data_IF_665642197545
#
_entry.id   IF_665642197545
#
_cell.length_a   1.000
_cell.length_b   1.000
_cell.length_c   1.000
_cell.angle_alpha   90.00
_cell.angle_beta   90.00
_cell.angle_gamma   90.00
#
_symmetry.space_group_name_H-M   'P 1'
#
loop_
_entity.id
_entity.type
_entity.pdbx_description
1 polymer ?
#
# COMPACT_ATOMS: atom_id res chain seq x y z
N UNK A 1 -16.13 0.86 -6.33
CA UNK A 1 -15.96 -0.87 -5.89
C UNK A 1 -17.06 -1.46 -6.40
N UNK A 2 -16.62 -2.68 -7.23
CA UNK A 2 -17.60 -3.18 -8.13
C UNK A 2 -17.83 -4.84 -6.81
N UNK A 3 -18.64 -5.33 -6.40
CA UNK A 3 -19.07 -6.05 -5.27
C UNK A 3 -18.69 -7.62 -6.12
N UNK A 4 -19.34 -8.27 -4.94
CA UNK A 4 -18.17 -9.51 -5.43
C UNK A 4 -19.08 -10.61 -6.39
N UNK A 5 -17.93 -10.50 -7.47
CA UNK A 5 -17.92 -11.07 -8.47
C UNK A 5 -18.59 -12.80 -8.46
N UNK A 6 -17.99 -13.17 -7.54
CA UNK A 6 -18.47 -14.58 -7.04
C UNK A 6 -19.61 -15.57 -7.37
N UNK A 7 -21.07 -14.51 -7.87
CA UNK A 7 -22.29 -14.81 -7.96
C UNK A 7 -22.63 -15.04 -9.47
N UNK A 8 -21.37 -14.54 -10.67
CA UNK A 8 -21.32 -15.58 -11.64
C UNK A 8 -20.75 -16.72 -11.81
N UNK A 9 -21.65 -17.43 -12.85
CA UNK A 9 -21.41 -19.13 -13.07
C UNK A 9 -20.44 -19.08 -14.43
N UNK A 10 -19.00 -18.59 -14.65
CA UNK A 10 -18.34 -18.29 -15.09
C UNK A 10 -17.83 -19.43 -16.42
N UNK A 11 -17.88 -20.66 -15.68
CA UNK A 11 -17.51 -21.80 -16.34
C UNK A 11 -18.71 -22.94 -16.09
N UNK A 12 -18.60 -23.90 -16.76
CA UNK A 12 -19.45 -25.21 -17.00
C UNK A 12 -19.45 -26.00 -15.60
N UNK A 13 -19.76 -26.76 -15.48
CA UNK A 13 -19.43 -28.20 -13.95
C UNK A 13 -19.08 -29.20 -14.56
N UNK A 14 -18.16 -30.05 -14.17
CA UNK A 14 -17.65 -31.30 -14.27
C UNK A 14 -18.56 -32.25 -14.10
N UNK A 15 -19.83 -32.85 -14.97
CA UNK A 15 -19.97 -34.15 -14.59
C UNK A 15 -21.99 -33.61 -13.69
N UNK A 16 -22.48 -32.52 -14.84
CA UNK A 16 -23.60 -31.77 -14.45
C UNK A 16 -23.58 -30.92 -12.93
N UNK A 17 -22.44 -30.69 -12.30
CA UNK A 17 -22.14 -30.25 -10.79
C UNK A 17 -22.45 -31.25 -9.94
N UNK A 18 -22.29 -33.11 -10.30
CA UNK A 18 -22.45 -33.85 -9.32
C UNK A 18 -21.51 -33.63 -8.18
N UNK A 19 -19.88 -33.79 -8.51
CA UNK A 19 -19.15 -33.02 -8.03
C UNK A 19 -18.37 -32.16 -7.10
N UNK A 20 -19.19 -31.32 -7.70
CA UNK A 20 -19.03 -29.19 -7.25
C UNK A 20 -18.04 -29.44 -7.99
N UNK A 21 -17.48 -29.34 -8.95
CA UNK A 21 -16.00 -29.38 -9.58
C UNK A 21 -16.62 -28.03 -10.63
N UNK A 22 -15.13 -26.97 -11.03
CA UNK A 22 -15.13 -26.30 -12.17
C UNK A 22 -14.83 -26.74 -13.33
N UNK A 23 -15.54 -27.23 -14.46
CA UNK A 23 -14.93 -27.20 -16.20
C UNK A 23 -14.06 -25.97 -16.77
N UNK A 24 -12.81 -26.15 -16.21
CA UNK A 24 -12.09 -24.66 -16.56
C UNK A 24 -11.63 -25.30 -18.06
N UNK A 25 -11.86 -25.98 -19.18
CA UNK A 25 -12.09 -26.19 -20.45
C UNK A 25 -13.39 -25.65 -21.03
N UNK A 26 -14.37 -25.35 -20.23
CA UNK A 26 -15.89 -24.46 -20.85
C UNK A 26 -16.32 -23.58 -20.07
N UNK A 27 -15.30 -22.07 -20.60
CA UNK A 27 -15.76 -21.69 -20.17
C UNK A 27 -17.39 -20.72 -21.13
N UNK A 28 -17.84 -20.30 -20.06
CA UNK A 28 -19.12 -19.62 -20.54
C UNK A 28 -19.23 -18.08 -21.23
N UNK A 29 -18.96 -18.32 -21.98
CA UNK A 29 -18.40 -17.09 -23.15
C UNK A 29 -18.96 -16.26 -22.85
N UNK A 30 -20.55 -16.00 -22.95
CA UNK A 30 -21.96 -15.10 -22.90
C UNK A 30 -21.33 -14.58 -21.76
N UNK A 31 -21.36 -14.84 -20.68
CA UNK A 31 -21.03 -14.24 -19.22
C UNK A 31 -20.18 -13.54 -19.32
N UNK A 32 -18.59 -14.36 -20.15
CA UNK A 32 -17.76 -13.15 -19.72
C UNK A 32 -17.42 -11.73 -20.52
N UNK A 33 -18.20 -12.13 -22.12
CA UNK A 33 -18.40 -10.85 -22.39
C UNK A 33 -19.09 -9.82 -21.60
N UNK A 34 -20.57 -10.35 -21.15
CA UNK A 34 -21.48 -9.67 -20.31
C UNK A 34 -20.77 -8.50 -19.63
N UNK A 35 -20.36 -9.76 -18.43
CA UNK A 35 -19.44 -8.79 -17.45
C UNK A 35 -18.22 -7.48 -18.09
N UNK A 36 -17.31 -7.96 -18.96
CA UNK A 36 -16.23 -7.29 -19.56
C UNK A 36 -17.12 -5.89 -20.54
N UNK A 37 -18.04 -6.22 -21.17
CA UNK A 37 -18.92 -4.52 -21.64
C UNK A 37 -19.41 -4.37 -20.45
N UNK A 38 -19.99 -4.45 -19.38
CA UNK A 38 -20.34 -3.79 -18.54
C UNK A 38 -19.35 -2.92 -17.82
N UNK A 39 -18.09 -3.60 -17.40
CA UNK A 39 -17.40 -2.36 -16.66
C UNK A 39 -16.48 -1.91 -18.08
N UNK A 40 -17.03 -2.23 -19.51
CA UNK A 40 -16.38 -1.10 -20.69
C UNK A 40 -16.80 0.13 -20.51
N UNK A 41 -18.82 -0.56 -20.54
CA UNK A 41 -19.94 1.28 -20.22
C UNK A 41 -19.49 1.73 -19.35
N UNK A 42 -18.95 1.56 -18.05
CA UNK A 42 -18.74 2.42 -16.83
C UNK A 42 -17.19 3.27 -17.31
N UNK A 43 -16.41 2.32 -17.88
CA UNK A 43 -15.18 3.39 -18.21
C UNK A 43 -15.23 3.99 -19.10
N UNK A 44 -15.93 3.79 -20.30
CA UNK A 44 -16.59 4.79 -21.49
C UNK A 44 -17.67 6.10 -21.23
N UNK A 45 -18.33 5.71 -20.04
CA UNK A 45 -19.51 6.96 -19.46
C UNK A 45 -18.76 7.77 -18.74
N UNK A 46 -17.53 7.35 -17.81
CA UNK A 46 -17.26 8.30 -16.17
C UNK A 46 -15.71 8.41 -16.78
N UNK A 47 -14.76 7.61 -17.33
CA UNK A 47 -13.38 7.87 -17.84
C UNK A 47 -12.58 7.48 -16.40
N UNK A 48 -13.09 6.15 -15.88
CA UNK A 48 -12.23 5.49 -14.90
C UNK A 48 -11.17 5.21 -15.67
N UNK A 49 -9.81 5.53 -14.83
CA UNK A 49 -8.46 4.96 -15.48
C UNK A 49 -8.03 3.60 -14.55
N UNK A 50 -8.65 3.17 -13.82
CA UNK A 50 -8.48 1.84 -12.97
C UNK A 50 -9.47 0.75 -12.79
N UNK A 51 -9.40 0.19 -12.03
CA UNK A 51 -10.87 -1.18 -11.13
C UNK A 51 -9.82 -1.50 -9.67
N UNK A 52 -10.78 -1.42 -9.32
CA UNK A 52 -10.12 -2.31 -7.43
C UNK A 52 -11.08 -3.53 -8.02
N UNK A 53 -10.66 -4.37 -8.03
CA UNK A 53 -11.28 -6.04 -7.93
C UNK A 53 -11.41 -6.17 -6.56
N UNK A 54 -12.70 -6.49 -6.08
CA UNK A 54 -12.60 -7.14 -4.95
C UNK A 54 -12.77 -8.27 -4.95
N UNK A 55 -12.25 -9.10 -3.95
CA UNK A 55 -12.08 -10.48 -3.76
C UNK A 55 -11.38 -11.22 -4.96
N UNK A 56 -9.77 -10.79 -4.90
CA UNK A 56 -9.23 -11.43 -6.97
C UNK A 56 -9.35 -13.16 -6.70
N UNK A 57 -9.07 -13.62 -5.91
CA UNK A 57 -9.44 -14.85 -5.88
C UNK A 57 -10.82 -15.48 -6.38
N UNK A 58 -11.62 -14.84 -7.45
CA UNK A 58 -13.41 -15.55 -7.08
C UNK A 58 -13.19 -16.99 -7.73
N UNK A 59 -11.88 -17.65 -8.25
CA UNK A 59 -12.48 -18.66 -9.20
C UNK A 59 -10.95 -19.76 -8.80
N UNK A 60 -10.90 -19.81 -7.56
CA UNK A 60 -10.16 -20.92 -6.98
C UNK A 60 -9.75 -21.92 -7.58
N UNK A 61 -8.32 -21.69 -7.93
CA UNK A 61 -7.88 -23.33 -8.84
C UNK A 61 -6.79 -24.12 -7.91
N UNK A 62 -7.50 -25.05 -7.34
CA UNK A 62 -6.36 -25.95 -6.61
C UNK A 62 -5.05 -26.75 -7.06
N UNK A 63 -4.89 -26.24 -8.83
CA UNK A 63 -4.00 -27.34 -8.90
C UNK A 63 -2.77 -25.75 -8.92
N UNK A 64 -2.70 -25.07 -8.95
CA UNK A 64 -2.49 -23.78 -9.28
C UNK A 64 -2.67 -23.01 -10.43
N UNK A 65 -1.67 -21.94 -10.56
CA UNK A 65 -1.97 -21.31 -11.86
C UNK A 65 -1.08 -22.13 -13.09
N UNK A 66 -2.24 -22.44 -13.91
CA UNK A 66 -1.79 -23.33 -15.06
C UNK A 66 -0.59 -22.73 -16.03
N UNK A 67 0.16 -23.75 -16.59
CA UNK A 67 1.52 -23.16 -17.62
C UNK A 67 1.01 -22.42 -18.75
N UNK A 68 -0.27 -22.46 -18.98
CA UNK A 68 -0.46 -21.65 -20.07
C UNK A 68 -1.88 -20.78 -19.51
N UNK A 69 -1.73 -19.39 -19.73
CA UNK A 69 -2.86 -18.21 -19.03
C UNK A 69 -3.13 -17.81 -20.46
N UNK A 70 -4.61 -17.99 -20.28
CA UNK A 70 -5.57 -18.04 -21.53
C UNK A 70 -7.01 -16.89 -20.89
N UNK A 71 -7.90 -16.01 -22.42
CA UNK A 71 -8.42 -14.91 -21.96
C UNK A 71 -9.62 -15.44 -20.68
N UNK A 72 -9.33 -16.64 -20.08
CA UNK A 72 -10.89 -16.89 -19.31
C UNK A 72 -10.28 -17.51 -18.02
N UNK A 73 -8.62 -17.20 -17.71
CA UNK A 73 -8.20 -17.35 -16.95
C UNK A 73 -8.61 -16.83 -15.46
N UNK A 74 -8.85 -15.44 -15.62
CA UNK A 74 -9.12 -14.67 -14.41
C UNK A 74 -10.07 -13.70 -15.26
N UNK A 75 -11.09 -13.18 -14.22
CA UNK A 75 -12.74 -12.03 -14.77
C UNK A 75 -12.05 -10.96 -14.69
N UNK A 76 -11.07 -10.40 -13.74
CA UNK A 76 -10.76 -9.12 -13.30
C UNK A 76 -9.37 -8.99 -14.49
N UNK A 77 -8.53 -9.96 -14.93
CA UNK A 77 -7.98 -9.68 -15.92
C UNK A 77 -8.55 -9.48 -17.18
N UNK A 78 -9.19 -10.24 -17.49
CA UNK A 78 -10.18 -10.39 -18.50
C UNK A 78 -10.71 -8.59 -19.02
N UNK A 79 -11.67 -8.44 -17.72
CA UNK A 79 -12.27 -6.94 -18.08
C UNK A 79 -10.93 -5.72 -18.10
N UNK A 80 -9.71 -6.03 -17.71
CA UNK A 80 -8.21 -5.10 -17.90
C UNK A 80 -7.94 -5.10 -19.04
N UNK A 81 -7.81 -6.47 -19.63
CA UNK A 81 -7.34 -6.39 -21.27
C UNK A 81 -8.71 -6.32 -22.06
N UNK A 82 -9.96 -6.58 -21.70
CA UNK A 82 -11.08 -6.19 -23.08
C UNK A 82 -11.34 -4.41 -22.94
N UNK A 83 -10.77 -3.78 -21.70
CA UNK A 83 -10.74 -1.98 -21.68
C UNK A 83 -9.53 -1.55 -22.56
N UNK A 84 -8.78 -2.74 -21.99
CA UNK A 84 -7.58 -1.91 -22.82
C UNK A 84 -7.16 -2.15 -24.08
N UNK A 85 -7.19 -3.44 -24.72
CA UNK A 85 -8.04 -3.72 -26.69
C UNK A 85 -8.89 -3.39 -27.05
N UNK A 86 -9.93 -3.37 -26.45
CA UNK A 86 -11.29 -3.86 -27.58
C UNK A 86 -12.18 -2.18 -27.65
N UNK A 87 -11.28 -1.32 -26.25
CA UNK A 87 -11.74 0.50 -26.30
C UNK A 87 -10.47 1.21 -26.14
N UNK A 88 -9.05 0.93 -26.61
CA UNK A 88 -8.15 1.42 -26.98
C UNK A 88 -7.44 1.96 -25.85
N UNK A 89 -7.91 2.29 -24.67
CA UNK A 89 -7.46 2.50 -23.12
C UNK A 89 -6.45 1.69 -22.75
N UNK A 90 -5.49 2.19 -23.62
CA UNK A 90 -3.71 1.17 -22.91
C UNK A 90 -3.45 0.95 -21.49
N UNK A 91 -3.86 2.43 -20.67
CA UNK A 91 -3.48 2.36 -19.44
C UNK A 91 -4.13 2.22 -18.64
N UNK A 92 -5.77 1.18 -18.61
CA UNK A 92 -6.59 0.77 -17.90
C UNK A 92 -5.68 -0.05 -16.70
N UNK A 93 -5.67 0.38 -15.75
CA UNK A 93 -5.14 -0.32 -14.41
C UNK A 93 -6.03 -1.23 -13.45
N UNK A 94 -5.50 -2.85 -13.07
CA UNK A 94 -5.47 -3.09 -12.45
C UNK A 94 -5.51 -3.44 -10.46
N UNK A 95 -6.25 -3.01 -9.54
CA UNK A 95 -5.67 -3.22 -8.49
C UNK A 95 -6.55 -3.72 -7.66
N UNK A 96 -5.79 -5.08 -7.74
CA UNK A 96 -6.30 -6.52 -6.78
C UNK A 96 -6.41 -6.43 -5.14
N UNK A 97 -7.36 -6.83 -4.75
CA UNK A 97 -7.77 -6.68 -3.56
C UNK A 97 -7.16 -8.30 -3.41
N UNK A 98 -6.01 -8.27 -2.32
CA UNK A 98 -5.60 -9.53 -1.87
C UNK A 98 -4.34 -9.00 -0.70
N UNK A 99 -4.37 -9.90 0.59
CA UNK A 99 -3.36 -9.54 1.70
C UNK A 99 -2.46 -10.63 1.56
N UNK A 100 -1.69 -10.95 0.37
CA UNK A 100 -0.64 -11.24 0.32
C UNK A 100 -0.68 -12.77 0.94
N UNK A 101 -1.19 -14.22 1.06
CA UNK A 101 -1.83 -14.81 1.84
C UNK A 101 -0.42 -16.46 1.40
N UNK A 102 -0.39 -16.49 2.36
CA UNK A 102 0.31 -17.74 2.28
C UNK A 102 0.22 -19.05 1.25
N UNK A 103 1.09 -19.52 0.69
CA UNK A 103 1.01 -20.50 -0.42
C UNK A 103 -0.22 -21.55 -0.01
N UNK A 104 -0.97 -21.41 -1.29
CA UNK A 104 -2.12 -22.24 -1.24
C UNK A 104 -3.46 -22.24 -0.14
N UNK A 105 -3.47 -21.08 1.05
CA UNK A 105 -4.32 -20.04 1.66
C UNK A 105 -5.41 -19.85 0.74
N UNK A 106 -5.14 -19.21 -0.17
CA UNK A 106 -6.24 -18.59 -1.64
C UNK A 106 -6.81 -19.77 -2.54
N UNK A 107 -6.17 -21.07 -2.43
CA UNK A 107 -5.99 -22.11 -3.08
C UNK A 107 -5.63 -21.84 -4.94
N UNK A 108 -4.34 -21.35 -5.06
CA UNK A 108 -3.60 -20.78 -6.22
C UNK A 108 -2.27 -21.24 -6.29
N UNK A 109 -1.70 -22.12 -5.13
CA UNK A 109 -0.42 -22.64 -4.96
C UNK A 109 0.30 -20.76 -4.36
N UNK A 110 0.78 -20.13 -5.21
CA UNK A 110 1.60 -19.13 -4.78
C UNK A 110 0.80 -17.70 -5.27
N UNK A 111 0.90 -16.93 -4.45
CA UNK A 111 -0.51 -15.76 -4.61
C UNK A 111 0.34 -14.77 -5.44
N UNK A 112 1.26 -14.60 -5.43
CA UNK A 112 2.08 -13.43 -6.71
C UNK A 112 1.99 -13.94 -8.29
N UNK A 113 2.35 -15.64 -8.10
CA UNK A 113 1.49 -15.76 -9.06
C UNK A 113 0.76 -15.85 -9.77
N UNK A 114 -0.56 -16.09 -8.68
CA UNK A 114 -1.72 -15.83 -9.83
C UNK A 114 -2.34 -14.53 -10.34
N UNK A 115 -1.59 -12.90 -8.96
CA UNK A 115 -1.82 -12.31 -9.27
C UNK A 115 -1.14 -11.36 -10.58
N UNK A 116 0.37 -12.21 -11.36
CA UNK A 116 0.58 -11.81 -12.35
C UNK A 116 -0.01 -12.41 -13.30
N UNK A 117 -0.90 -13.96 -13.29
CA UNK A 117 -1.13 -14.24 -14.36
C UNK A 117 -2.70 -13.55 -14.46
N UNK A 118 -3.11 -13.01 -13.84
CA UNK A 118 -4.42 -12.21 -14.07
C UNK A 118 -4.31 -11.13 -13.82
N UNK A 119 -2.92 -10.62 -14.51
CA UNK A 119 -2.28 -9.12 -14.78
C UNK A 119 -3.00 -8.22 -14.03
N UNK A 120 -2.59 -8.63 -12.86
CA UNK A 120 -2.40 -7.00 -11.62
C UNK A 120 -1.06 -6.39 -11.76
N UNK A 121 -1.77 -5.37 -11.72
CA UNK A 121 -0.49 -4.18 -11.53
C UNK A 121 -0.19 -3.77 -10.38
N UNK A 122 -1.30 -4.01 -9.47
CA UNK A 122 -0.99 -3.64 -8.02
C UNK A 122 -2.13 -4.50 -7.04
N UNK A 123 -1.38 -4.94 -6.00
CA UNK A 123 -2.10 -5.66 -5.13
C UNK A 123 -2.38 -4.94 -3.50
N UNK A 124 -3.48 -4.89 -3.28
CA UNK A 124 -3.82 -4.36 -1.54
C UNK A 124 -2.17 -4.52 -0.66
N UNK A 125 -2.56 -6.06 -0.84
CA UNK A 125 -1.40 -6.51 0.79
C UNK A 125 -1.65 -6.36 1.84
N UNK A 126 -0.64 -6.77 2.96
CA UNK A 126 -1.15 -7.12 4.54
C UNK A 126 -0.50 -5.77 5.53
N UNK A 127 0.05 -5.46 5.13
CA UNK A 127 0.73 -4.03 5.76
C UNK A 127 -0.05 -3.28 7.03
N UNK A 128 -1.29 -2.77 6.22
CA UNK A 128 -2.65 -2.60 6.83
C UNK A 128 -2.73 -3.05 8.03
N UNK A 129 -2.30 -4.66 8.26
CA UNK A 129 -3.03 -5.42 9.42
C UNK A 129 -1.61 -5.46 10.56
N UNK A 130 -0.61 -4.24 10.52
CA UNK A 130 0.57 -4.36 11.53
C UNK A 130 0.39 -3.35 12.05
N UNK A 131 1.42 -2.67 12.90
CA UNK A 131 1.20 -1.97 14.34
C UNK A 131 2.52 -1.59 13.66
N UNK A 132 3.35 0.44 13.17
CA UNK A 132 4.39 0.45 12.66
C UNK A 132 4.84 0.60 13.49
N UNK A 133 6.33 -0.41 13.25
CA UNK A 133 7.62 -0.45 13.62
C UNK A 133 7.27 -1.83 14.91
N UNK A 134 6.57 -2.55 14.54
CA UNK A 134 6.76 -3.54 14.95
C UNK A 134 7.59 -4.85 14.17
N UNK A 135 7.76 -5.99 14.27
CA UNK A 135 8.79 -7.09 13.96
C UNK A 135 8.26 -7.15 12.62
N UNK A 136 7.24 -7.32 13.11
CA UNK A 136 6.10 -8.05 11.35
C UNK A 136 5.75 -6.97 10.21
N UNK A 137 5.85 -5.55 11.37
CA UNK A 137 5.89 -4.28 9.88
C UNK A 137 6.86 -4.82 9.24
N UNK A 138 8.01 -4.48 9.63
CA UNK A 138 9.56 -4.27 9.29
C UNK A 138 10.06 -5.63 7.86
N UNK A 139 9.34 -6.90 8.82
CA UNK A 139 9.43 -7.92 7.83
C UNK A 139 8.90 -8.07 6.46
N UNK A 140 7.58 -7.71 6.61
CA UNK A 140 6.52 -7.68 5.59
C UNK A 140 7.06 -6.81 4.64
N UNK A 141 7.36 -5.52 5.10
CA UNK A 141 7.58 -4.03 4.19
C UNK A 141 9.27 -4.34 3.70
N UNK A 142 10.18 -5.31 4.13
CA UNK A 142 11.28 -6.08 4.03
C UNK A 142 10.75 -6.93 2.19
N UNK A 143 9.73 -7.64 2.69
CA UNK A 143 9.56 -8.72 1.67
C UNK A 143 8.68 -7.84 0.37
N UNK A 144 7.86 -6.95 0.56
CA UNK A 144 7.44 -6.24 -0.55
C UNK A 144 8.52 -5.63 -1.24
N UNK A 145 9.61 -4.72 -0.81
CA UNK A 145 10.50 -4.57 -1.59
C UNK A 145 10.75 -5.83 -2.36
N UNK A 146 11.44 -7.03 -1.78
CA UNK A 146 11.63 -7.97 -2.21
C UNK A 146 10.82 -8.20 -4.03
N UNK A 147 9.17 -8.30 -3.31
CA UNK A 147 8.87 -8.37 -4.55
C UNK A 147 8.81 -7.51 -5.29
N UNK A 148 8.89 -6.10 -5.71
CA UNK A 148 8.98 -4.96 -6.06
C UNK A 148 10.22 -5.02 -7.45
N UNK A 149 11.42 -5.05 -6.54
CA UNK A 149 12.26 -6.10 -7.17
C UNK A 149 12.59 -6.73 -8.07
N UNK A 150 11.65 -7.90 -8.06
CA UNK A 150 11.65 -9.40 -8.20
C UNK A 150 10.48 -9.77 -9.01
N UNK A 151 9.39 -8.88 -8.96
CA UNK A 151 7.64 -9.38 -9.51
C UNK A 151 7.23 -8.24 -10.38
N UNK A 152 6.30 -8.06 -11.51
CA UNK A 152 5.77 -7.68 -12.01
C UNK A 152 4.57 -6.86 -11.33
N UNK A 153 3.41 -7.70 -10.75
CA UNK A 153 2.36 -6.94 -9.54
C UNK A 153 3.52 -6.57 -8.52
N UNK A 154 2.83 -5.31 -8.45
CA UNK A 154 3.94 -4.32 -6.95
C UNK A 154 2.59 -4.30 -5.97
N UNK A 155 3.18 -4.71 -4.36
CA UNK A 155 2.37 -4.74 -3.71
C UNK A 155 2.36 -3.05 -2.92
N UNK A 156 0.69 -2.30 -2.47
CA UNK A 156 0.77 -1.15 -2.04
C UNK A 156 1.03 -0.93 -0.92
N UNK A 157 1.85 -0.28 -0.55
CA UNK A 157 2.07 0.37 0.87
C UNK A 157 0.88 0.99 1.48
N UNK A 158 -0.23 0.29 2.24
CA UNK A 158 -1.28 1.14 2.53
C UNK A 158 -0.73 1.83 4.08
N UNK A 159 -1.82 2.56 3.79
CA UNK A 159 -1.70 3.83 4.87
C UNK A 159 -2.41 3.59 5.50
N UNK A 160 -3.62 4.24 5.75
CA UNK A 160 -4.85 4.74 6.61
C UNK A 160 -5.92 3.51 6.05
N UNK A 161 -6.90 2.54 6.29
CA UNK A 161 -7.90 2.47 5.63
C UNK A 161 -9.02 1.75 6.11
N UNK A 162 -9.80 1.78 5.37
CA UNK A 162 -11.39 1.27 5.86
C UNK A 162 -11.22 -0.36 5.98
N UNK A 163 -10.69 -0.64 5.29
CA UNK A 163 -10.17 -2.38 5.30
C UNK A 163 -10.03 -3.01 6.90
N UNK A 164 -9.46 -2.03 7.50
CA UNK A 164 -8.95 -2.59 9.09
C UNK A 164 -9.53 -1.47 9.98
N UNK A 165 -10.78 -0.98 9.56
CA UNK A 165 -11.48 0.21 10.90
C UNK A 165 -12.26 -0.49 10.82
N UNK A 166 -12.17 -1.47 12.01
CA UNK A 166 -13.00 -1.81 13.16
C UNK A 166 -12.59 -2.00 14.37
N UNK A 167 -12.73 -2.05 15.64
CA UNK A 167 -12.76 -2.16 16.46
C UNK A 167 -11.39 -3.07 16.98
N UNK A 168 -11.47 -3.81 16.53
CA UNK A 168 -10.45 -5.35 16.54
C UNK A 168 -9.07 -5.29 16.06
N UNK A 169 -8.86 -3.72 15.52
CA UNK A 169 -7.66 -3.65 14.63
C UNK A 169 -7.22 -2.12 15.22
N UNK A 170 -7.80 -1.44 15.94
CA UNK A 170 -7.78 -0.12 16.62
C UNK A 170 -6.40 0.23 17.02
N UNK A 171 -5.39 -0.81 17.20
CA UNK A 171 -4.21 -0.76 17.87
C UNK A 171 -3.58 -0.55 16.75
N UNK A 172 -3.89 -0.59 15.49
CA UNK A 172 -2.84 -0.06 13.97
C UNK A 172 -3.08 0.96 13.66
N UNK A 173 -3.79 1.77 14.67
CA UNK A 173 -3.93 3.23 14.29
C UNK A 173 -3.52 4.11 16.21
N UNK A 174 -3.03 3.64 16.78
CA UNK A 174 -3.00 4.44 18.07
C UNK A 174 -2.02 5.04 17.97
N UNK A 175 -0.58 5.28 16.97
CA UNK A 175 0.35 5.61 16.53
C UNK A 175 1.16 5.30 14.77
N UNK A 176 2.01 6.76 14.76
CA UNK A 176 2.57 5.75 13.69
C UNK A 176 1.87 6.14 12.37
N UNK A 177 0.77 6.53 12.51
CA UNK A 177 -0.34 7.18 11.18
C UNK A 177 0.48 8.28 10.21
N UNK A 178 0.69 9.19 10.81
CA UNK A 178 1.97 9.97 9.93
C UNK A 178 3.04 9.67 9.17
N UNK A 179 4.08 8.80 10.15
CA UNK A 179 4.97 7.94 9.37
C UNK A 179 4.71 7.35 8.46
N UNK A 180 3.42 6.64 8.42
CA UNK A 180 3.59 5.65 7.24
C UNK A 180 2.80 7.03 5.91
N UNK A 181 2.13 7.89 5.91
CA UNK A 181 1.99 8.54 5.19
C UNK A 181 3.49 9.27 4.42
N UNK A 182 4.35 9.82 5.68
CA UNK A 182 5.54 10.61 4.86
C UNK A 182 6.60 8.65 4.35
N UNK A 183 6.58 7.79 4.63
CA UNK A 183 7.03 6.55 3.91
C UNK A 183 6.35 6.61 2.85
N UNK A 184 4.86 6.49 2.22
CA UNK A 184 4.24 6.23 1.08
C UNK A 184 4.25 7.36 0.67
N UNK A 185 4.24 8.54 1.14
CA UNK A 185 4.52 10.18 -0.01
C UNK A 185 5.85 10.22 -0.80
N UNK A 186 7.08 9.22 0.14
CA UNK A 186 8.55 9.65 -0.61
C UNK A 186 8.82 8.39 -0.90
N UNK A 187 8.32 7.14 -0.55
CA UNK A 187 9.25 5.83 -1.29
C UNK A 187 8.44 5.66 -2.40
N UNK A 188 8.82 6.93 -3.85
CA UNK A 188 8.25 7.01 -5.09
C UNK A 188 8.04 6.27 -6.33
N UNK A 189 8.80 4.58 -5.66
CA UNK A 189 8.82 3.18 -6.60
C UNK A 189 7.82 2.31 -5.76
N UNK A 190 6.61 2.65 -5.24
CA UNK A 190 5.97 1.66 -4.75
C UNK A 190 4.27 2.53 -4.57
N UNK A 191 3.16 1.66 -5.05
CA UNK A 191 2.23 2.40 -4.85
C UNK A 191 1.83 2.60 -3.45
N UNK A 192 0.95 3.70 -3.16
CA UNK A 192 0.45 3.38 -1.84
C UNK A 192 -1.53 4.23 -2.00
N UNK A 193 -2.23 4.01 -0.78
CA UNK A 193 -3.68 4.60 -0.82
C UNK A 193 -3.59 4.64 0.73
N UNK A 194 -4.85 5.96 0.72
CA UNK A 194 -5.45 5.87 2.35
C UNK A 194 -6.74 6.17 1.90
N UNK A 195 -7.37 5.42 3.03
CA UNK A 195 -8.93 5.82 2.90
C UNK A 195 -9.33 7.46 3.35
N UNK A 196 -10.38 8.07 2.58
CA UNK A 196 -11.30 9.21 2.40
C UNK A 196 -11.63 9.28 4.33
N UNK A 197 -11.22 10.63 4.56
CA UNK A 197 -11.44 10.91 5.86
C UNK A 197 -10.83 10.59 7.21
N UNK A 198 -9.66 9.81 6.82
CA UNK A 198 -8.68 8.79 8.06
C UNK A 198 -7.97 9.92 8.88
N UNK A 199 -7.26 10.74 7.90
CA UNK A 199 -6.69 12.49 8.40
C UNK A 199 -7.38 12.57 9.64
N UNK A 200 -9.08 12.26 9.96
CA UNK A 200 -9.18 12.89 11.21
C UNK A 200 -9.89 11.76 12.07
N UNK A 201 -9.43 10.64 11.71
CA UNK A 201 -9.58 9.26 12.64
C UNK A 201 -9.64 9.79 14.07
N UNK A 202 -10.24 8.98 14.86
CA UNK A 202 -9.82 9.46 16.45
C UNK A 202 -9.07 7.93 16.88
N UNK A 203 -8.26 8.25 17.71
CA UNK A 203 -7.79 6.60 18.97
C UNK A 203 -8.35 5.96 19.47
N UNK A 204 -8.66 5.34 19.31
CA UNK A 204 -9.46 4.03 20.19
C UNK A 204 -9.04 3.41 21.06
N UNK A 205 -8.44 3.24 22.21
CA UNK A 205 -7.91 2.44 22.85
C UNK A 205 -8.99 1.36 23.70
N UNK A 206 -10.21 1.73 23.55
CA UNK A 206 -11.27 0.58 23.71
C UNK A 206 -12.45 0.84 22.45
N UNK A 207 -13.51 -0.12 22.25
CA UNK A 207 -14.13 -0.02 21.29
C UNK A 207 -15.32 1.13 21.16
N UNK A 208 -14.86 2.07 20.12
CA UNK A 208 -15.73 3.33 20.06
C UNK A 208 -17.34 2.56 19.60
N UNK A 209 -18.21 3.66 19.36
CA UNK A 209 -19.57 2.86 19.00
C UNK A 209 -19.37 2.59 17.28
N UNK A 210 -20.20 1.73 16.90
CA UNK A 210 -20.10 1.50 15.83
C UNK A 210 -20.29 2.21 14.82
N UNK A 211 -20.78 3.32 15.04
CA UNK A 211 -21.26 5.05 13.70
C UNK A 211 -19.65 5.19 13.61
N UNK A 212 -18.39 5.61 14.66
CA UNK A 212 -17.44 5.64 14.35
C UNK A 212 -16.47 4.98 13.15
N UNK A 213 -17.26 3.81 13.18
CA UNK A 213 -16.41 3.23 12.29
C UNK A 213 -16.74 2.47 10.64
N UNK A 214 -16.28 3.75 9.52
CA UNK A 214 -16.51 3.50 8.15
C UNK A 214 -16.78 1.64 8.00
N UNK A 215 -15.81 0.82 8.34
CA UNK A 215 -16.59 -0.33 7.65
C UNK A 215 -17.52 -1.19 8.41
N UNK A 216 -17.94 -0.57 9.55
CA UNK A 216 -19.24 -1.18 10.20
C UNK A 216 -20.34 -0.35 9.87
N UNK A 217 -20.09 0.68 9.36
CA UNK A 217 -21.25 2.07 9.16
C UNK A 217 -21.33 1.49 7.89
N UNK A 218 -20.74 1.11 6.60
CA UNK A 218 -21.46 1.01 5.21
C UNK A 218 -21.82 -0.03 5.28
N UNK A 219 -22.01 -1.18 6.00
CA UNK A 219 -22.93 -2.69 5.95
C UNK A 219 -23.76 -2.72 6.75
N UNK A 220 -24.10 -1.43 7.29
CA UNK A 220 -25.71 -1.17 7.71
C UNK A 220 -26.61 -2.07 8.15
N UNK A 221 -26.25 -3.15 9.02
CA UNK A 221 -26.53 -3.94 9.86
C UNK A 221 -27.54 -3.23 10.98
N UNK A 222 -28.65 -3.99 10.69
CA UNK A 222 -29.43 -4.07 11.78
C UNK A 222 -29.30 -4.29 13.01
N UNK A 223 -28.92 -5.47 13.01
CA UNK A 223 -29.14 -5.95 14.16
C UNK A 223 -27.54 -6.74 14.53
N UNK A 224 -27.38 -7.45 16.11
CA UNK A 224 -26.49 -7.64 16.37
C UNK A 224 -25.20 -6.82 16.76
N UNK A 225 -23.93 -7.12 17.36
CA UNK A 225 -23.00 -6.48 17.80
C UNK A 225 -22.14 -5.22 16.61
N UNK A 226 -22.31 -5.52 15.69
CA UNK A 226 -21.96 -4.86 14.49
C UNK A 226 -23.28 -4.23 13.68
N UNK A 227 -24.40 -3.85 14.86
CA UNK A 227 -25.21 -3.40 14.53
C UNK A 227 -25.36 -1.52 14.07
N UNK A 228 -25.58 -0.64 13.29
CA UNK A 228 -25.91 1.14 13.50
C UNK A 228 -26.66 1.38 13.83
N UNK A 229 -27.01 2.53 14.49
CA UNK A 229 -28.26 3.12 14.79
C UNK A 229 -28.75 4.53 14.87
N UNK A 230 -27.08 5.21 14.21
CA UNK A 230 -27.01 6.60 13.93
C UNK A 230 -26.55 7.02 12.77
N UNK A 231 -26.19 8.42 12.41
CA UNK A 231 -25.48 8.61 11.37
C UNK A 231 -23.90 8.17 11.72
N UNK A 232 -23.62 8.48 10.30
CA UNK A 232 -21.97 8.00 10.60
C UNK A 232 -20.97 9.23 11.22
N UNK A 233 -20.21 9.23 12.53
CA UNK A 233 -19.76 9.94 13.35
C UNK A 233 -17.96 9.74 12.61
N UNK A 234 -17.85 11.39 11.69
CA UNK A 234 -16.03 11.93 11.42
C UNK A 234 -15.81 11.94 12.91
N UNK A 235 -14.00 11.30 12.93
CA UNK A 235 -13.22 11.67 13.75
C UNK A 235 -13.12 13.39 13.96
N UNK A 236 -12.62 13.53 15.18
CA UNK A 236 -12.22 14.89 15.27
C UNK A 236 -10.82 15.18 15.88
N UNK A 237 -9.96 13.71 15.36
CA UNK A 237 -8.66 14.56 15.14
C UNK A 237 -7.77 14.86 14.67
N UNK A 238 -7.84 16.74 15.11
CA UNK A 238 -7.14 17.47 14.98
C UNK A 238 -5.60 18.24 14.87
N UNK A 239 -5.02 16.99 15.44
CA UNK A 239 -3.39 16.82 15.58
C UNK A 239 -2.89 15.86 14.42
N UNK A 240 -3.82 14.76 14.33
CA UNK A 240 -3.21 13.78 13.40
C UNK A 240 -3.82 14.61 11.90
N UNK A 241 -4.80 15.54 11.66
CA UNK A 241 -4.97 16.07 10.61
C UNK A 241 -4.14 17.30 10.47
N UNK A 242 -3.51 17.97 11.15
CA UNK A 242 -2.34 18.81 11.06
C UNK A 242 -1.79 18.71 10.61
N UNK A 243 -0.81 17.18 11.15
CA UNK A 243 0.34 16.42 10.91
C UNK A 243 0.41 16.31 9.06
N UNK A 244 -0.85 15.25 8.99
CA UNK A 244 -0.62 14.69 7.90
C UNK A 244 -0.74 16.10 6.32
N UNK A 245 -1.40 16.82 7.13
CA UNK A 245 -1.65 18.44 5.89
C UNK A 245 -0.24 18.90 6.04
N UNK A 246 0.39 19.25 7.00
CA UNK A 246 1.88 19.73 7.03
C UNK A 246 2.68 19.02 5.93
N UNK A 247 2.41 17.31 6.14
CA UNK A 247 3.27 16.69 5.28
C UNK A 247 2.76 16.73 3.65
N UNK A 248 1.95 16.54 3.78
CA UNK A 248 1.34 16.51 2.18
C UNK A 248 1.67 18.12 1.60
N UNK A 249 1.49 19.08 2.60
CA UNK A 249 1.98 20.35 1.24
C UNK A 249 3.15 20.51 1.42
N UNK A 250 3.95 19.87 1.83
CA UNK A 250 5.45 19.60 1.81
C UNK A 250 5.80 18.81 0.26
N UNK A 251 5.16 17.56 0.43
CA UNK A 251 5.24 16.89 -0.31
C UNK A 251 5.03 16.94 -1.96
N UNK A 252 4.07 18.10 -1.99
CA UNK A 252 3.15 18.47 -3.08
C UNK A 252 4.37 19.81 -3.31
N UNK A 253 4.83 20.63 -2.60
CA UNK A 253 6.22 21.38 -2.80
C UNK A 253 7.57 20.84 -3.48
N UNK A 254 7.90 19.48 -3.22
CA UNK A 254 9.29 18.86 -3.91
C UNK A 254 8.60 17.96 -4.79
N UNK A 255 7.27 17.04 -5.28
CA UNK A 255 6.78 16.25 -5.89
C UNK A 255 7.37 16.31 -7.09
N UNK A 256 7.52 17.08 -8.09
CA UNK A 256 8.05 17.52 -9.41
C UNK A 256 9.41 16.65 -9.40
N UNK A 257 10.37 17.10 -8.40
CA UNK A 257 11.79 17.03 -7.96
C UNK A 257 11.80 15.22 -7.59
N UNK A 258 11.07 14.60 -7.18
CA UNK A 258 11.34 13.20 -6.71
C UNK A 258 10.16 12.55 -7.19
N UNK A 259 9.09 12.77 -7.67
CA UNK A 259 8.16 11.84 -9.02
C UNK A 259 8.95 11.01 -9.92
N UNK A 260 8.52 9.77 -9.71
CA UNK A 260 9.27 8.78 -10.87
C UNK A 260 10.58 8.56 -10.46
N UNK A 261 11.28 9.20 -9.59
CA UNK A 261 12.74 8.74 -9.47
C UNK A 261 12.73 7.58 -9.05
N UNK A 262 14.12 6.74 -9.18
CA UNK A 262 13.82 5.22 -8.75
C UNK A 262 14.80 5.57 -7.42
N UNK A 263 13.89 4.62 -6.31
CA UNK A 263 14.63 4.98 -4.64
C UNK A 263 15.83 3.88 -5.16
N UNK A 264 16.86 4.39 -4.14
CA UNK A 264 17.66 3.77 -3.72
C UNK A 264 18.01 3.92 -1.94
N UNK A 265 18.02 2.16 -1.46
CA UNK A 265 18.38 2.22 0.25
C UNK A 265 19.57 2.45 0.32
N UNK A 266 19.49 3.23 1.40
CA UNK A 266 20.60 3.34 2.39
C UNK A 266 20.79 2.75 3.80
N UNK A 267 19.80 2.55 4.26
CA UNK A 267 19.02 1.54 5.44
C UNK A 267 17.75 1.35 5.17
N UNK A 268 17.98 -0.12 4.50
CA UNK A 268 16.56 -0.90 3.76
C UNK A 268 15.76 -1.47 5.62
N UNK A 269 14.44 -1.48 5.28
CA UNK A 269 13.79 -2.16 6.22
C UNK A 269 14.83 -3.82 6.69
N UNK A 270 14.47 -3.89 7.88
CA UNK A 270 14.98 -5.02 8.67
C UNK A 270 14.38 -6.36 8.14
N UNK A 271 15.39 -7.22 7.25
CA UNK A 271 14.70 -8.53 7.28
C UNK A 271 14.52 -9.54 8.81
N UNK A 272 14.98 -9.07 9.67
CA UNK A 272 14.50 -9.55 11.14
C UNK A 272 13.80 -8.61 11.47
N UNK A 273 13.24 -7.25 11.34
CA UNK A 273 12.74 -6.73 11.87
C UNK A 273 13.58 -5.90 13.72
N UNK A 274 14.70 -6.10 13.71
CA UNK A 274 15.39 -5.62 14.63
C UNK A 274 15.53 -3.76 14.44
N UNK A 275 16.27 -3.40 13.66
CA UNK A 275 16.41 -2.31 13.55
C UNK A 275 14.92 -1.53 12.83
N UNK A 276 14.85 -0.11 13.49
CA UNK A 276 13.81 0.54 13.34
C UNK A 276 13.60 1.74 12.10
N UNK A 277 15.09 1.55 11.87
CA UNK A 277 15.66 3.16 11.43
C UNK A 277 15.53 2.53 9.71
N UNK A 278 15.12 3.52 9.07
CA UNK A 278 15.16 3.17 7.26
C UNK A 278 15.75 4.96 6.88
N UNK A 279 16.42 4.51 5.53
CA UNK A 279 17.07 6.10 5.37
C UNK A 279 17.25 5.58 3.71
N UNK A 280 17.02 6.41 3.13
CA UNK A 280 16.73 6.26 1.16
C UNK A 280 16.44 7.93 0.42
N UNK A 281 17.16 7.75 -0.29
CA UNK A 281 17.03 8.10 -1.21
C UNK A 281 17.19 7.81 -2.95
N UNK A 282 17.17 8.56 -3.90
CA UNK A 282 17.07 8.81 -4.91
C UNK A 282 18.73 7.33 -6.27
N UNK A 283 18.03 7.02 -6.88
CA UNK A 283 19.42 5.81 -7.34
C UNK A 283 20.37 6.82 -8.65
N UNK A 284 19.60 8.14 -8.94
CA UNK A 284 20.88 8.76 -9.41
C UNK A 284 21.79 9.18 -8.82
N UNK A 285 22.90 9.51 -9.84
CA UNK A 285 24.09 9.95 -9.61
C UNK A 285 24.50 11.08 -8.78
N UNK A 286 23.53 12.21 -8.53
CA UNK A 286 23.38 13.46 -8.14
C UNK A 286 22.12 13.57 -7.43
N UNK A 287 21.91 12.77 -5.84
CA UNK A 287 20.50 12.86 -5.57
C UNK A 287 20.17 13.91 -4.94
N UNK A 288 18.75 14.48 -4.51
CA UNK A 288 18.77 16.15 -4.03
C UNK A 288 18.10 16.02 -2.67
N UNK A 289 17.85 15.21 -2.74
CA UNK A 289 17.07 14.70 -1.63
C UNK A 289 17.41 13.06 -0.50
N UNK A 290 17.60 13.37 0.73
CA UNK A 290 17.89 12.43 1.19
C UNK A 290 16.37 11.99 2.81
N UNK A 291 16.24 10.52 2.70
CA UNK A 291 14.80 10.65 3.88
C UNK A 291 15.00 9.98 4.46
N UNK A 292 14.53 9.93 6.07
CA UNK A 292 15.22 9.38 7.03
C UNK A 292 13.81 8.96 7.91
N UNK A 293 13.61 7.61 8.14
CA UNK A 293 12.29 7.57 9.67
C UNK A 293 13.40 6.85 10.72
N UNK A 294 12.11 6.92 11.43
CA UNK A 294 12.77 6.64 13.01
C UNK A 294 11.15 5.36 12.87
N UNK A 295 10.65 4.71 12.72
CA UNK A 295 9.57 3.34 12.76
C UNK A 295 9.48 3.31 14.27
N UNK A 296 10.13 3.42 14.99
CA UNK A 296 10.11 3.20 16.73
C UNK A 296 8.98 4.15 17.02
N UNK A 297 7.70 4.29 17.26
CA UNK A 297 7.00 4.77 17.73
C UNK A 297 6.84 5.13 19.26
N UNK A 298 7.67 4.39 20.12
CA UNK A 298 7.57 4.27 21.45
C UNK A 298 8.55 5.12 21.90
N UNK A 299 9.81 5.41 21.15
CA UNK A 299 12.00 5.75 21.62
C UNK A 299 12.38 6.36 20.63
N UNK A 300 12.93 7.30 20.78
CA UNK A 300 13.97 7.73 19.94
C UNK A 300 14.80 7.23 19.82
N UNK A 301 15.67 7.14 18.26
CA UNK A 301 16.86 6.81 18.29
C UNK A 301 18.25 7.48 18.72
N UNK A 302 18.89 7.16 19.51
CA UNK A 302 20.42 8.10 19.65
C UNK A 302 21.57 7.76 19.07
N UNK A 303 21.89 9.19 18.54
CA UNK A 303 23.06 8.54 17.59
C UNK A 303 23.40 7.75 16.24
N UNK A 304 23.29 7.86 15.25
CA UNK A 304 23.43 6.46 14.28
C UNK A 304 24.32 7.11 12.78
N UNK A 305 24.92 6.25 12.17
CA UNK A 305 25.43 7.06 10.77
C UNK A 305 24.32 6.46 9.56
N UNK A 306 24.40 6.92 8.69
CA UNK A 306 23.69 7.42 7.54
C UNK A 306 24.37 7.05 6.36
N UNK A 307 25.13 5.71 5.70
CA UNK A 307 25.48 4.84 4.82
C UNK A 307 26.24 6.70 3.73
N UNK A 308 27.51 6.52 3.49
CA UNK A 308 28.16 7.91 2.70
C UNK A 308 27.21 7.18 1.00
N UNK A 309 27.05 8.46 0.48
CA UNK A 309 26.09 8.54 -0.92
C UNK A 309 27.30 8.67 -2.10
N UNK A 310 27.60 7.60 -2.63
CA UNK A 310 28.33 7.48 -3.76
C UNK A 310 27.84 8.55 -4.54
N UNK A 311 28.91 9.10 -5.40
CA UNK A 311 28.36 10.69 -6.30
C UNK A 311 28.49 11.70 -5.75
N UNK A 312 28.32 12.09 -5.02
CA UNK A 312 28.04 13.54 -3.46
C UNK A 312 29.96 13.47 -2.77
N UNK A 313 29.76 15.02 -3.20
CA UNK A 313 30.81 14.97 -2.69
C UNK A 313 30.72 14.94 -1.17
N UNK A 314 31.89 14.96 -0.65
CA UNK A 314 31.69 14.37 1.15
C UNK A 314 32.08 15.98 1.84
N UNK A 315 31.96 16.91 1.20
CA UNK A 315 31.84 18.23 1.95
C UNK A 315 30.82 18.74 1.72
N UNK A 316 29.72 18.76 0.65
CA UNK A 316 28.46 19.01 0.05
C UNK A 316 27.45 18.71 1.57
N UNK A 317 27.02 20.07 2.49
CA UNK A 317 26.21 19.30 3.51
C UNK A 317 24.85 19.40 2.59
N UNK A 318 23.94 17.83 3.56
CA UNK A 318 22.76 17.97 3.73
C UNK A 318 21.37 18.94 4.98
N UNK A 319 21.26 19.83 4.35
CA UNK A 319 20.15 20.76 5.08
C UNK A 319 19.11 19.83 5.69
N UNK A 320 18.35 20.17 6.81
CA UNK A 320 17.54 19.38 7.17
C UNK A 320 15.80 20.53 6.42
N UNK A 321 15.13 19.78 5.64
CA UNK A 321 14.15 20.91 5.18
C UNK A 321 12.47 20.70 6.29
N UNK A 322 12.74 19.32 6.75
CA UNK A 322 11.34 18.88 7.14
C UNK A 322 11.19 17.80 7.95
N UNK A 323 10.32 17.85 9.41
CA UNK A 323 10.60 16.86 10.35
C UNK A 323 8.95 16.91 10.52
N UNK A 324 8.36 15.50 10.50
CA UNK A 324 7.27 15.24 10.88
C UNK A 324 7.07 15.51 12.89
N UNK A 325 8.07 15.50 13.55
CA UNK A 325 8.05 16.01 14.65
C UNK A 325 8.23 17.48 14.85
N UNK A 326 8.49 18.39 14.09
CA UNK A 326 8.73 20.09 13.58
C UNK A 326 9.98 20.36 14.30
N UNK A 327 10.64 19.90 15.40
CA UNK A 327 11.75 20.16 15.55
C UNK A 327 12.80 19.34 15.45
N UNK A 328 13.84 20.17 15.56
CA UNK A 328 15.12 19.21 14.35
C UNK A 328 16.65 20.06 15.64
N UNK A 329 17.11 19.46 16.25
CA UNK A 329 18.04 19.83 17.10
C UNK A 329 19.62 20.71 15.59
N UNK A 330 19.85 21.73 16.88
CA UNK A 330 21.10 22.31 15.69
C UNK A 330 22.41 21.28 14.90
N UNK A 331 22.22 20.46 15.79
CA UNK A 331 22.97 19.35 15.66
C UNK A 331 23.35 18.15 14.50
N UNK A 332 21.48 18.66 14.07
CA UNK A 332 20.80 17.69 13.01
C UNK A 332 20.61 18.32 11.87
N UNK A 333 20.31 19.30 12.15
CA UNK A 333 19.92 20.82 10.52
C UNK A 333 21.00 20.64 10.02
N UNK A 334 22.07 19.98 9.76
CA UNK A 334 23.20 20.16 8.81
C UNK A 334 24.37 18.59 9.23
N UNK A 335 23.50 18.09 8.08
CA UNK A 335 24.80 16.36 8.25
C UNK A 335 25.68 16.87 7.19
N UNK A 336 27.16 16.70 7.73
CA UNK A 336 27.98 16.43 7.25
C UNK A 336 28.53 15.07 7.08
N UNK A 337 29.36 14.65 5.68
CA UNK A 337 29.95 13.52 6.22
C UNK A 337 31.13 13.17 6.60
N UNK A 338 31.60 12.54 7.39
CA UNK A 338 32.79 12.35 7.63
C UNK A 338 33.92 11.58 6.64
N UNK A 339 33.62 10.92 5.69
CA UNK A 339 33.83 9.98 4.70
C UNK A 339 33.86 8.85 4.74
N UNK A 340 32.38 8.64 5.59
CA UNK A 340 32.52 7.04 6.04
C UNK A 340 31.01 7.31 5.71
N UNK A 341 30.28 7.80 6.97
CA UNK A 341 28.71 7.90 6.92
C UNK A 341 28.43 9.64 7.26
N UNK A 342 27.03 10.06 7.34
CA UNK A 342 26.35 11.25 7.76
C UNK A 342 25.93 11.06 9.45
N UNK A 343 27.19 11.56 9.99
CA UNK A 343 26.15 11.15 11.35
C UNK A 343 24.95 12.09 11.54
N UNK A 344 24.03 11.68 12.44
CA UNK A 344 22.81 12.02 13.01
C UNK A 344 22.70 12.10 14.51
N UNK A 345 22.28 12.67 15.24
CA UNK A 345 22.95 12.87 16.68
C UNK A 345 21.18 12.38 17.44
N UNK A 346 20.31 12.47 16.77
CA UNK A 346 19.18 11.90 17.36
C UNK A 346 17.98 11.84 15.85
N UNK A 347 17.09 11.43 16.40
CA UNK A 347 15.78 10.96 15.75
C UNK A 347 14.50 10.86 16.79
N UNK A 348 13.60 11.40 16.49
CA UNK A 348 12.61 11.66 17.74
C UNK A 348 11.20 10.20 17.29
N UNK A 349 10.88 9.43 18.50
CA UNK A 349 9.68 8.03 18.32
C UNK A 349 8.80 8.77 16.97
N UNK A 350 9.01 7.75 16.11
CA UNK A 350 7.83 7.98 15.15
C UNK A 350 8.30 9.22 13.57
N UNK A 351 9.20 10.00 13.81
CA UNK A 351 9.68 11.06 13.09
C UNK A 351 9.86 11.08 12.47
N UNK A 352 10.15 11.26 10.52
CA UNK A 352 10.57 11.26 9.62
C UNK A 352 11.05 12.63 9.11
N UNK A 353 11.92 12.41 8.51
CA UNK A 353 13.32 13.72 7.77
C UNK A 353 13.09 13.79 6.88
N UNK A 354 13.29 15.10 5.99
CA UNK A 354 13.64 15.29 4.62
C UNK A 354 15.30 16.04 4.51
N UNK A 355 15.97 15.91 4.54
CA UNK A 355 16.99 16.28 4.03
C UNK A 355 17.59 17.15 2.28
N UNK A 356 17.74 17.88 2.02
CA UNK A 356 17.90 18.18 1.09
C UNK A 356 19.60 19.05 0.98
N UNK A 357 20.11 18.97 -0.63
CA UNK A 357 21.60 19.92 -0.68
C UNK A 357 20.71 21.28 -1.43
N UNK A 358 22.20 22.01 -1.03
CA UNK A 358 21.87 23.37 -1.16
C UNK A 358 22.55 23.02 -2.82
N UNK A 359 21.59 24.06 -3.91
CA UNK A 359 21.88 24.40 -4.85
C UNK A 359 22.86 25.39 -5.35
#
# INVERSE_FOLDING_TARGET
VFGPLGRYKLYERLDDNRQWAIDFNQPRQAVWQYVCDKYAQVQRRYGFDFMRGDMAHVQMRPAGVPDTIDGYYDILGAVKNYIRREQGVAYFGYFAETFLAPRNVMTYGEEMDHLEASDADTTLGDLQSTVVGSKEFLQRFNAYLDLLETRSCAPCFTLMTADKDDPRFDEFYHQGNDLRLFIGLFLTNMASYMGLGFETRDVHYQPAPNEHYSKLYVFQESEGPKATHGPYVWGQNGHLYSQVTRLRLYADQIWANIAGRPVRWLLRPDALGESKLLAWTHSDDHPDYLFVANCNVDEGIASFGIPFISGVDPLEPWQCQFSTAGYVSENDQILISNGKHYKVNGLAAGEGRVYVRPH
#
